data_IF_848050712856
#
_entry.id   IF_848050712856
#
_cell.length_a   1.000
_cell.length_b   1.000
_cell.length_c   1.000
_cell.angle_alpha   90.00
_cell.angle_beta   90.00
_cell.angle_gamma   90.00
#
_symmetry.space_group_name_H-M   'P 1'
#
loop_
_entity.id
_entity.type
_entity.pdbx_description
1 polymer ?
#
# COMPACT_ATOMS: atom_id res chain seq x y z
N UNK A 1 12.54 -16.80 -10.90
CA UNK A 1 12.02 -17.01 -9.07
C UNK A 1 11.25 -18.00 -9.09
N UNK A 2 10.57 -18.88 -8.43
CA UNK A 2 9.54 -19.22 -8.14
C UNK A 2 9.53 -19.77 -6.76
N UNK A 3 8.53 -19.92 -6.23
CA UNK A 3 8.04 -20.19 -4.76
C UNK A 3 9.17 -21.55 -4.20
N UNK A 4 8.96 -22.56 -5.01
CA UNK A 4 9.96 -24.27 -4.75
C UNK A 4 11.35 -23.42 -4.47
N UNK A 5 12.27 -22.85 -5.67
CA UNK A 5 13.14 -22.62 -5.40
C UNK A 5 13.81 -21.00 -4.22
N UNK A 6 12.49 -20.85 -3.92
CA UNK A 6 12.84 -19.78 -2.98
C UNK A 6 12.62 -20.43 -1.76
N UNK A 7 11.37 -21.68 -1.55
CA UNK A 7 11.81 -22.16 -0.25
C UNK A 7 13.01 -23.64 0.18
N UNK A 8 13.41 -23.83 -1.02
CA UNK A 8 14.71 -24.93 -0.90
C UNK A 8 16.01 -23.71 -0.60
N UNK A 9 15.87 -22.76 -1.14
CA UNK A 9 16.96 -22.03 -0.36
C UNK A 9 17.05 -21.59 0.93
N UNK A 10 16.02 -21.43 1.44
CA UNK A 10 15.53 -21.01 3.07
C UNK A 10 15.56 -21.99 3.86
N UNK A 11 15.58 -23.59 3.35
CA UNK A 11 15.48 -24.49 3.76
C UNK A 11 17.03 -25.19 3.90
N UNK A 12 17.88 -25.19 3.05
CA UNK A 12 19.28 -25.23 2.82
C UNK A 12 20.26 -24.62 3.12
N UNK A 13 20.36 -23.70 3.20
CA UNK A 13 20.81 -22.52 3.84
C UNK A 13 20.45 -22.30 5.14
N UNK A 14 19.68 -23.08 5.89
CA UNK A 14 19.29 -22.30 7.24
C UNK A 14 18.62 -20.89 7.27
N UNK A 15 18.16 -20.34 6.58
CA UNK A 15 17.56 -19.03 6.69
C UNK A 15 17.00 -18.53 7.75
N UNK A 16 17.19 -18.28 8.63
CA UNK A 16 16.19 -17.58 10.06
C UNK A 16 15.64 -15.96 9.81
N UNK A 17 16.42 -15.08 8.23
CA UNK A 17 15.29 -13.99 8.19
C UNK A 17 15.67 -13.81 6.93
N UNK A 18 14.74 -12.99 6.19
CA UNK A 18 14.86 -13.05 4.71
C UNK A 18 13.84 -11.72 4.03
N UNK A 19 14.21 -11.43 2.97
CA UNK A 19 13.39 -9.59 3.27
C UNK A 19 12.86 -10.25 1.09
N UNK A 20 11.70 -9.31 0.99
CA UNK A 20 11.31 -9.55 -0.22
C UNK A 20 9.90 -9.12 -0.55
N UNK A 21 9.83 -8.76 -1.87
CA UNK A 21 8.19 -7.81 -2.30
C UNK A 21 7.21 -8.65 -2.43
N UNK A 22 6.02 -8.59 -1.68
CA UNK A 22 4.72 -9.25 -1.71
C UNK A 22 4.38 -10.32 -2.90
N UNK A 23 5.07 -10.19 -3.76
CA UNK A 23 4.86 -10.89 -5.40
C UNK A 23 5.96 -12.23 -5.08
N UNK A 24 6.77 -12.20 -4.46
CA UNK A 24 8.10 -13.66 -3.83
C UNK A 24 7.58 -14.12 -3.14
N UNK A 25 6.82 -13.23 -1.68
CA UNK A 25 6.13 -14.07 -0.67
C UNK A 25 4.84 -14.87 -1.13
N UNK A 26 4.05 -14.30 -2.10
CA UNK A 26 2.47 -14.95 -2.25
C UNK A 26 2.82 -16.19 -3.13
N UNK A 27 4.37 -15.91 -4.09
CA UNK A 27 4.38 -17.62 -4.91
C UNK A 27 5.01 -18.62 -3.95
N UNK A 28 5.99 -17.82 -2.85
CA UNK A 28 6.37 -19.14 -1.71
C UNK A 28 5.27 -19.57 -0.73
N UNK A 29 3.79 -18.75 -0.48
CA UNK A 29 2.90 -19.21 0.59
C UNK A 29 1.62 -20.16 -0.36
N UNK A 30 2.24 -19.79 -1.52
CA UNK A 30 1.37 -20.86 -2.26
C UNK A 30 1.99 -22.56 -2.78
N UNK A 31 2.94 -22.17 -2.98
CA UNK A 31 4.25 -23.43 -2.66
C UNK A 31 3.70 -23.94 -1.62
N UNK A 32 4.00 -23.22 -0.70
CA UNK A 32 4.21 -24.06 0.95
C UNK A 32 2.80 -24.52 1.36
N UNK A 33 1.42 -23.64 0.88
CA UNK A 33 0.54 -24.65 0.69
C UNK A 33 0.18 -25.75 -0.09
N UNK A 34 0.20 -25.64 -1.27
CA UNK A 34 0.06 -26.63 -2.14
C UNK A 34 1.17 -27.80 -1.82
N UNK A 35 2.04 -27.80 -0.85
CA UNK A 35 2.94 -29.11 -0.43
C UNK A 35 2.69 -29.38 0.59
N UNK A 36 2.09 -28.72 1.41
CA UNK A 36 2.15 -29.10 2.75
C UNK A 36 3.23 -28.66 4.22
N UNK A 37 3.73 -27.51 3.18
CA UNK A 37 4.99 -27.51 3.63
C UNK A 37 5.37 -26.04 4.54
N UNK A 38 6.56 -26.32 5.45
CA UNK A 38 6.79 -25.40 6.56
C UNK A 38 7.98 -25.10 6.63
N UNK A 39 8.55 -23.94 7.58
CA UNK A 39 9.48 -23.70 7.86
C UNK A 39 10.24 -24.30 9.28
N UNK A 40 11.77 -24.64 8.52
CA UNK A 40 12.48 -25.30 9.87
C UNK A 40 13.24 -24.02 10.51
N UNK A 41 13.65 -22.96 9.82
CA UNK A 41 14.33 -21.98 10.40
C UNK A 41 13.99 -20.28 10.24
N UNK A 42 12.98 -20.43 9.45
CA UNK A 42 12.61 -19.24 9.46
C UNK A 42 11.87 -18.60 9.93
N UNK A 43 12.23 -17.19 11.20
CA UNK A 43 11.36 -16.67 11.91
C UNK A 43 10.91 -15.29 11.32
N UNK A 44 11.97 -14.68 11.02
CA UNK A 44 11.19 -13.00 10.30
C UNK A 44 11.19 -13.04 9.16
N UNK A 45 10.46 -11.91 8.25
CA UNK A 45 10.82 -11.46 7.28
C UNK A 45 10.21 -9.73 7.09
N UNK A 46 11.26 -9.50 6.43
CA UNK A 46 10.93 -7.90 5.78
C UNK A 46 9.82 -8.45 4.43
N UNK A 47 8.52 -7.34 4.79
CA UNK A 47 7.97 -7.39 3.27
C UNK A 47 7.66 -5.78 3.11
N UNK A 48 8.23 -5.27 1.97
CA UNK A 48 7.77 -3.78 1.35
C UNK A 48 8.02 -3.91 0.29
N UNK A 49 8.39 -2.48 -0.44
CA UNK A 49 8.20 -2.36 -2.09
C UNK A 49 7.18 -2.06 -2.51
N UNK A 50 5.73 -2.49 -2.02
CA UNK A 50 4.27 -2.38 -2.27
C UNK A 50 4.05 -2.62 -1.25
N UNK A 51 1.98 -2.19 -0.90
CA UNK A 51 1.38 -2.87 0.29
C UNK A 51 1.00 -4.04 0.11
N UNK A 52 1.88 -4.55 1.81
CA UNK A 52 1.43 -6.05 2.07
C UNK A 52 0.17 -6.34 2.21
N UNK A 53 -0.56 -7.36 1.65
CA UNK A 53 -1.84 -7.52 1.70
C UNK A 53 -1.82 -8.36 3.57
N UNK A 54 -2.96 -7.69 4.20
CA UNK A 54 -3.18 -8.14 5.36
C UNK A 54 -3.90 -9.78 5.22
N UNK A 55 -4.46 -10.51 4.27
CA UNK A 55 -4.15 -12.01 4.61
C UNK A 55 -2.52 -12.68 4.49
N UNK A 56 -1.85 -12.02 3.58
CA UNK A 56 -0.29 -12.55 3.59
C UNK A 56 0.54 -12.34 5.43
N UNK A 57 0.08 -11.21 5.75
CA UNK A 57 1.18 -10.87 7.14
C UNK A 57 0.08 -12.03 8.21
N UNK A 58 -1.22 -11.99 8.11
CA UNK A 58 -1.91 -12.97 8.70
C UNK A 58 -1.23 -14.58 8.59
N UNK A 59 -1.36 -14.92 7.70
CA UNK A 59 -0.80 -16.67 7.13
C UNK A 59 0.63 -16.26 7.82
N UNK A 60 1.66 -15.83 7.08
CA UNK A 60 2.97 -15.95 7.93
C UNK A 60 2.64 -16.02 9.51
N UNK A 61 2.39 -15.20 10.14
CA UNK A 61 2.20 -14.80 11.49
C UNK A 61 1.26 -16.46 12.13
N UNK A 62 0.03 -16.14 11.53
CA UNK A 62 -0.96 -17.42 12.05
C UNK A 62 -0.75 -18.83 11.89
N UNK A 63 -0.43 -19.00 10.14
CA UNK A 63 -0.07 -20.60 10.04
C UNK A 63 1.19 -20.89 9.86
N UNK A 64 2.41 -20.09 9.45
CA UNK A 64 3.64 -20.61 9.47
C UNK A 64 4.79 -20.19 11.17
N UNK A 65 4.32 -19.54 12.14
CA UNK A 65 4.63 -19.21 12.87
C UNK A 65 5.91 -17.70 12.74
N UNK A 66 5.94 -16.97 11.33
CA UNK A 66 7.00 -16.18 11.07
C UNK A 66 6.62 -14.94 10.94
N UNK A 67 6.81 -13.92 11.66
CA UNK A 67 7.07 -12.57 11.75
C UNK A 67 7.15 -11.73 10.58
N UNK A 68 6.00 -11.16 10.63
CA UNK A 68 6.42 -10.03 9.45
C UNK A 68 6.67 -8.80 9.70
N UNK A 69 7.34 -8.26 9.27
CA UNK A 69 8.13 -6.50 9.25
C UNK A 69 7.86 -6.01 8.52
N UNK A 70 6.72 -5.50 8.16
CA UNK A 70 6.21 -4.46 7.39
C UNK A 70 6.73 -3.57 6.78
N UNK A 71 7.71 -2.85 5.81
CA UNK A 71 8.75 -1.82 5.67
C UNK A 71 8.06 -0.53 4.52
N UNK A 72 8.57 0.46 4.41
CA UNK A 72 8.27 1.42 3.53
C UNK A 72 9.54 2.05 3.15
N UNK A 73 9.77 2.60 1.65
CA UNK A 73 10.83 3.03 1.09
C UNK A 73 11.29 2.80 -0.27
N UNK A 74 11.99 3.63 -0.99
CA UNK A 74 12.14 4.00 -1.98
C UNK A 74 13.80 4.09 -2.31
N UNK A 75 13.90 4.17 -3.47
CA UNK A 75 15.37 4.41 -3.94
C UNK A 75 16.15 5.39 -3.58
N UNK A 76 15.29 6.38 -3.70
CA UNK A 76 15.50 7.59 -2.87
C UNK A 76 16.26 7.87 -1.60
N UNK A 77 16.05 6.99 -0.58
CA UNK A 77 16.07 6.82 0.87
C UNK A 77 17.16 5.20 0.68
N UNK A 78 17.75 4.69 0.19
CA UNK A 78 18.94 4.00 -0.04
C UNK A 78 18.08 2.69 0.58
N UNK A 79 17.60 1.85 0.61
CA UNK A 79 16.13 1.87 0.41
C UNK A 79 14.93 1.85 1.37
N UNK A 80 15.34 1.98 2.62
CA UNK A 80 14.48 1.92 3.67
C UNK A 80 14.68 3.03 4.42
N UNK A 81 12.80 3.22 4.87
CA UNK A 81 12.30 4.36 5.57
C UNK A 81 11.77 4.36 7.18
N UNK A 82 11.07 3.47 6.97
CA UNK A 82 10.45 2.77 7.78
C UNK A 82 10.19 1.47 8.11
N UNK A 83 9.90 0.84 9.57
CA UNK A 83 10.27 -0.53 9.69
C UNK A 83 9.09 -0.72 10.99
N UNK A 84 8.14 -1.75 10.74
CA UNK A 84 7.12 -1.78 11.50
C UNK A 84 7.38 -2.96 12.96
N UNK A 85 7.90 -3.06 13.67
CA UNK A 85 7.99 -3.56 14.96
C UNK A 85 7.05 -2.85 15.84
N UNK A 86 6.71 -3.95 17.10
CA UNK A 86 5.33 -3.48 17.93
C UNK A 86 6.63 -3.20 19.02
N UNK A 87 5.64 -1.94 19.54
CA UNK A 87 6.14 -1.56 21.03
C UNK A 87 6.16 -2.65 22.10
N UNK A 88 6.59 -2.46 23.02
CA UNK A 88 6.28 -3.55 24.45
C UNK A 88 4.94 -3.25 24.55
N UNK A 89 4.16 -1.82 24.94
CA UNK A 89 2.69 -1.80 25.23
C UNK A 89 2.10 -2.27 24.38
N UNK A 90 2.38 -2.22 22.97
CA UNK A 90 1.43 -3.39 21.55
C UNK A 90 1.29 -4.45 22.23
N UNK A 91 2.42 -5.34 22.54
CA UNK A 91 2.22 -6.80 22.98
C UNK A 91 1.24 -7.47 23.87
N UNK A 92 1.13 -6.49 24.98
CA UNK A 92 -0.26 -6.92 25.93
C UNK A 92 -1.54 -6.49 25.06
N UNK A 93 -1.71 -5.79 23.47
CA UNK A 93 -2.88 -5.97 22.94
C UNK A 93 -3.81 -6.93 22.22
N UNK A 94 -5.00 -7.37 22.34
CA UNK A 94 -5.35 -8.54 21.59
C UNK A 94 -5.11 -8.88 20.28
N UNK A 95 -4.86 -9.76 20.20
CA UNK A 95 -4.40 -9.89 18.40
C UNK A 95 -4.79 -9.07 17.28
N UNK A 96 -6.07 -9.07 17.11
CA UNK A 96 -6.76 -8.10 15.95
C UNK A 96 -6.03 -6.58 16.20
N UNK A 97 -5.78 -5.65 16.93
CA UNK A 97 -5.71 -4.74 17.80
C UNK A 97 -3.69 -4.54 17.70
N UNK A 98 -3.05 -5.76 17.72
CA UNK A 98 -1.85 -5.91 17.39
C UNK A 98 -1.68 -6.02 15.45
N UNK A 99 -2.31 -6.88 15.11
CA UNK A 99 -2.94 -6.67 13.08
C UNK A 99 -2.95 -5.35 12.93
N UNK A 100 -4.09 -4.26 13.35
CA UNK A 100 -4.06 -2.93 12.73
C UNK A 100 -2.82 -2.36 12.55
N UNK A 101 -1.82 -2.64 14.10
CA UNK A 101 -0.45 -2.05 13.81
C UNK A 101 0.38 -2.65 12.94
N UNK A 102 0.55 -3.84 12.76
CA UNK A 102 1.94 -4.41 12.13
C UNK A 102 1.15 -4.12 10.44
N UNK A 103 -0.38 -3.31 10.02
CA UNK A 103 -0.56 -3.51 8.96
C UNK A 103 0.30 -2.19 8.36
N UNK A 104 0.59 -1.09 9.35
CA UNK A 104 1.41 0.01 8.97
C UNK A 104 2.29 -0.09 8.48
N UNK A 105 3.15 0.53 7.96
CA UNK A 105 4.06 0.83 7.28
C UNK A 105 6.09 0.79 8.60
N UNK A 106 5.23 1.52 9.69
CA UNK A 106 6.17 1.25 11.02
C UNK A 106 6.19 2.63 11.28
N UNK A 107 7.59 2.66 11.76
CA UNK A 107 8.31 3.73 12.51
C UNK A 107 9.21 4.24 11.55
N UNK A 108 10.28 5.50 12.03
CA UNK A 108 11.46 5.51 11.32
C UNK A 108 12.27 4.88 11.83
N UNK A 109 13.18 4.69 10.85
CA UNK A 109 14.72 3.81 11.16
C UNK A 109 15.50 4.89 11.75
N UNK A 110 16.20 4.29 12.52
CA UNK A 110 17.49 5.21 13.08
C UNK A 110 18.51 6.15 11.81
N UNK A 111 18.06 7.52 12.17
CA UNK A 111 18.80 7.92 11.00
C UNK A 111 18.15 8.81 10.15
N UNK A 112 16.64 8.11 10.17
CA UNK A 112 15.63 8.92 9.28
C UNK A 112 14.76 9.85 10.41
N UNK A 113 14.68 10.87 9.62
CA UNK A 113 13.47 11.36 9.97
C UNK A 113 12.42 11.93 9.32
N UNK A 114 10.60 12.13 9.53
CA UNK A 114 9.37 12.10 8.54
C UNK A 114 8.55 12.92 9.01
N UNK A 115 8.09 13.81 8.25
CA UNK A 115 6.71 14.82 8.66
C UNK A 115 5.98 14.39 7.68
N UNK A 116 4.80 14.85 7.92
CA UNK A 116 3.62 14.81 6.75
C UNK A 116 2.73 16.43 6.77
N UNK A 117 2.95 17.15 5.59
CA UNK A 117 2.61 18.41 5.44
C UNK A 117 0.87 18.46 4.36
N UNK A 118 0.56 19.87 5.17
CA UNK A 118 -0.38 19.74 4.20
C UNK A 118 -0.02 20.87 2.75
N UNK A 119 -1.01 20.81 1.44
CA UNK A 119 -0.91 21.43 0.49
C UNK A 119 -0.04 22.54 1.01
N UNK A 120 0.00 23.65 2.00
CA UNK A 120 0.59 24.84 2.04
C UNK A 120 1.74 24.87 2.89
N UNK A 121 2.36 23.37 3.36
CA UNK A 121 3.71 23.21 3.71
C UNK A 121 3.71 23.41 5.14
N UNK A 122 2.85 22.91 5.87
CA UNK A 122 2.32 22.86 7.20
C UNK A 122 2.60 21.46 7.38
N UNK A 123 3.22 21.57 8.58
CA UNK A 123 3.38 20.53 9.80
C UNK A 123 1.85 19.93 10.10
N UNK A 124 1.86 18.62 9.60
CA UNK A 124 0.29 17.79 10.23
C UNK A 124 0.16 16.85 11.38
N UNK A 125 -0.43 17.45 12.61
CA UNK A 125 -0.04 16.26 13.77
C UNK A 125 -0.38 15.03 13.47
N UNK A 126 0.61 13.89 14.09
CA UNK A 126 0.25 12.80 14.54
C UNK A 126 -0.23 12.30 15.71
N UNK A 127 -1.65 12.06 14.70
CA UNK A 127 -3.14 11.96 15.40
C UNK A 127 -3.69 10.70 14.54
N UNK A 128 -2.83 10.40 13.61
CA UNK A 128 -3.28 9.13 12.87
C UNK A 128 -4.94 9.24 12.31
N UNK A 129 -5.13 10.69 11.98
CA UNK A 129 -6.26 11.04 11.27
C UNK A 129 -5.75 12.08 10.11
N UNK A 130 -4.97 12.94 10.64
CA UNK A 130 -4.64 14.13 9.76
C UNK A 130 -3.78 13.35 8.63
N UNK A 131 -4.12 13.62 7.31
CA UNK A 131 -3.40 13.41 6.46
C UNK A 131 -2.03 14.43 5.44
N UNK A 132 -1.09 14.25 5.11
CA UNK A 132 -0.22 15.35 4.13
C UNK A 132 0.79 14.83 3.49
N UNK A 133 1.45 15.19 2.47
CA UNK A 133 2.18 14.88 1.68
C UNK A 133 3.42 14.38 2.68
N UNK A 134 4.20 12.86 2.12
CA UNK A 134 5.19 12.48 3.09
C UNK A 134 6.68 13.15 2.66
N UNK A 135 7.13 14.22 3.41
CA UNK A 135 8.56 14.51 3.85
C UNK A 135 9.55 13.53 4.69
N UNK A 136 10.86 13.18 3.58
CA UNK A 136 11.85 12.65 4.51
C UNK A 136 12.85 13.29 4.80
N UNK A 137 14.22 12.97 5.68
CA UNK A 137 15.07 13.43 6.11
C UNK A 137 15.77 12.59 6.40
N UNK A 138 17.76 12.07 6.50
CA UNK A 138 18.63 11.53 6.60
C UNK A 138 19.73 11.44 6.01
N UNK A 139 20.29 10.88 6.68
CA UNK A 139 21.94 10.74 5.63
C UNK A 139 22.08 9.77 4.78
N UNK A 140 21.81 9.16 4.45
CA UNK A 140 21.23 8.41 2.87
C UNK A 140 19.97 9.14 2.09
N UNK A 141 19.29 9.88 2.34
CA UNK A 141 18.36 10.35 1.52
C UNK A 141 19.25 10.98 0.27
N UNK A 142 18.70 10.94 -0.75
CA UNK A 142 19.64 11.27 -1.64
C UNK A 142 19.43 13.26 -1.67
N UNK A 143 20.43 13.10 -2.68
CA UNK A 143 20.84 14.87 -2.23
C UNK A 143 20.51 15.45 -4.04
N UNK A 144 20.87 14.59 -4.59
CA UNK A 144 20.48 14.85 -6.32
C UNK A 144 20.30 13.76 -7.47
N UNK A 145 19.31 13.71 -8.00
CA UNK A 145 19.68 12.73 -9.17
C UNK A 145 20.64 13.02 -10.25
N UNK A 146 21.37 11.59 -10.59
CA UNK A 146 22.24 11.37 -11.99
C UNK A 146 21.98 12.08 -12.96
N UNK A 147 22.65 13.21 -13.16
CA UNK A 147 22.94 14.25 -14.76
C UNK A 147 21.71 15.28 -14.92
N UNK A 148 21.34 15.80 -13.09
CA UNK A 148 20.94 16.82 -13.24
C UNK A 148 21.35 17.31 -11.88
N UNK A 149 22.33 18.14 -12.07
CA UNK A 149 23.43 18.70 -11.35
C UNK A 149 22.88 20.49 -11.22
N UNK A 150 22.23 20.67 -9.63
CA UNK A 150 22.61 21.84 -9.33
C UNK A 150 20.77 22.04 -9.26
N UNK A 151 19.55 20.96 -9.67
CA UNK A 151 18.45 20.64 -9.21
C UNK A 151 18.30 20.12 -8.29
N UNK A 152 18.25 20.37 -6.97
CA UNK A 152 18.19 19.94 -5.54
C UNK A 152 16.60 19.21 -5.76
N UNK A 153 16.11 17.69 -5.36
CA UNK A 153 15.05 17.46 -5.08
C UNK A 153 14.19 17.82 -4.03
N UNK A 154 15.04 18.15 -2.62
CA UNK A 154 14.99 18.97 -1.29
C UNK A 154 13.94 19.76 -1.26
N UNK A 155 13.08 19.94 -0.76
CA UNK A 155 12.52 21.46 -0.43
C UNK A 155 12.88 21.74 1.28
N UNK A 156 13.80 22.55 1.65
CA UNK A 156 14.03 23.11 2.86
C UNK A 156 15.16 22.17 3.58
N UNK A 157 16.03 20.99 2.56
CA UNK A 157 16.93 20.06 3.39
C UNK A 157 15.86 18.43 3.64
N UNK A 158 14.44 18.68 3.52
CA UNK A 158 13.18 17.68 3.17
C UNK A 158 13.24 17.08 1.74
N UNK A 159 13.48 15.64 1.54
CA UNK A 159 13.02 14.85 0.13
C UNK A 159 11.33 14.42 0.31
N UNK A 160 10.67 15.25 -0.80
CA UNK A 160 9.33 14.95 -1.03
C UNK A 160 9.18 13.65 -1.51
N UNK A 161 8.58 12.79 -0.92
CA UNK A 161 8.57 11.05 -1.86
C UNK A 161 7.44 11.16 -2.68
N UNK A 162 6.27 11.64 -2.48
CA UNK A 162 4.94 11.73 -3.93
C UNK A 162 4.36 10.77 -2.98
N UNK A 163 4.43 9.98 -1.70
CA UNK A 163 3.55 9.53 -1.17
C UNK A 163 2.42 10.46 -0.01
N UNK A 164 1.48 10.36 0.10
CA UNK A 164 0.31 11.11 1.28
C UNK A 164 0.58 9.73 2.55
N UNK A 165 0.62 9.92 2.95
CA UNK A 165 0.35 9.53 4.74
C UNK A 165 -0.26 10.05 5.97
N UNK A 166 -0.98 9.15 6.34
CA UNK A 166 -1.09 9.65 8.51
C UNK A 166 0.29 9.17 9.54
N UNK A 167 0.37 10.02 10.29
CA UNK A 167 1.12 9.17 11.36
C UNK A 167 0.60 9.44 12.98
N UNK A 168 0.62 8.23 13.25
CA UNK A 168 -0.22 8.07 15.01
C UNK A 168 0.63 8.60 16.30
N UNK A 169 0.20 8.49 17.07
CA UNK A 169 0.40 9.26 18.22
C UNK A 169 1.85 8.36 18.65
N UNK A 170 1.91 7.51 18.43
CA UNK A 170 2.94 6.27 18.50
C UNK A 170 4.17 6.49 17.28
N UNK A 171 4.09 6.74 16.55
CA UNK A 171 4.66 7.46 15.34
C UNK A 171 5.18 6.54 13.99
N UNK A 172 3.87 5.59 14.10
CA UNK A 172 4.08 4.90 13.01
C UNK A 172 2.99 5.27 12.05
N UNK A 173 3.65 5.27 10.49
CA UNK A 173 3.37 5.68 9.53
C UNK A 173 2.62 5.02 8.66
N UNK A 174 1.33 5.23 7.78
CA UNK A 174 0.58 4.76 7.52
C UNK A 174 0.44 5.09 5.74
N UNK A 175 1.03 4.95 5.26
CA UNK A 175 0.89 5.61 3.64
C UNK A 175 -0.86 5.10 2.96
N UNK A 176 -1.28 6.53 2.54
CA UNK A 176 -2.55 6.43 2.16
C UNK A 176 -3.06 6.33 0.76
N UNK A 177 -2.18 6.55 0.08
CA UNK A 177 -1.74 7.06 -1.41
C UNK A 177 -0.40 7.75 -1.71
N UNK A 178 -0.78 7.08 -3.14
CA UNK A 178 0.51 8.48 -3.81
C UNK A 178 -0.26 9.80 -3.76
N UNK A 179 0.80 11.00 -3.53
CA UNK A 179 0.13 12.30 -3.58
C UNK A 179 -0.43 12.55 -5.49
N UNK A 180 -0.08 11.58 -6.42
CA UNK A 180 -0.91 11.94 -7.58
C UNK A 180 -1.88 11.25 -7.76
N UNK A 181 -2.28 10.03 -7.10
CA UNK A 181 -3.50 8.88 -7.07
C UNK A 181 -4.75 9.37 -6.01
N UNK A 182 -3.93 10.49 -4.81
CA UNK A 182 -5.20 10.40 -3.97
C UNK A 182 -6.09 11.24 -4.70
N UNK A 183 -7.69 11.08 -4.34
CA UNK A 183 -8.74 11.94 -4.94
C UNK A 183 -9.17 13.11 -4.41
N UNK A 184 -9.23 13.73 -4.57
CA UNK A 184 -9.42 15.13 -3.83
C UNK A 184 -10.81 15.64 -4.28
N UNK A 185 -11.83 15.13 -3.55
CA UNK A 185 -13.60 15.36 -3.47
C UNK A 185 -14.11 16.00 -2.65
N UNK A 186 -14.09 17.54 -2.78
CA UNK A 186 -14.99 18.00 -2.16
C UNK A 186 -13.77 19.22 -1.09
N UNK A 187 -12.74 19.13 -1.31
CA UNK A 187 -12.07 19.36 0.21
C UNK A 187 -11.54 18.46 0.80
N UNK A 188 -11.88 17.45 1.00
CA UNK A 188 -11.51 16.19 1.61
C UNK A 188 -10.68 14.72 0.76
N UNK A 189 -9.94 14.31 1.30
CA UNK A 189 -9.24 13.10 0.49
C UNK A 189 -9.54 11.93 0.58
N UNK A 190 -9.84 11.13 -0.53
CA UNK A 190 -10.38 9.83 -0.64
C UNK A 190 -9.22 9.22 -0.95
N UNK A 191 -8.34 7.86 -0.26
CA UNK A 191 -7.65 7.05 -0.45
C UNK A 191 -8.32 5.97 -1.51
N UNK A 192 -7.49 6.04 -2.97
CA UNK A 192 -7.76 5.33 -3.77
C UNK A 192 -7.26 3.60 -3.31
N UNK A 193 -6.35 3.41 -2.62
CA UNK A 193 -5.84 2.27 -2.10
C UNK A 193 -7.22 1.70 -1.21
N UNK A 194 -7.56 2.14 -0.42
CA UNK A 194 -8.91 1.56 0.70
C UNK A 194 -9.95 1.37 0.04
N UNK A 195 -10.29 2.55 -1.33
CA UNK A 195 -11.32 1.76 -2.50
C UNK A 195 -11.04 0.58 -2.94
N UNK A 196 -9.84 0.44 -3.17
CA UNK A 196 -8.88 -0.77 -4.07
C UNK A 196 -9.47 -1.98 -3.27
N UNK A 197 -8.70 -1.80 -2.08
CA UNK A 197 -8.91 -2.96 -0.96
C UNK A 197 -9.90 -3.46 -0.50
N UNK A 198 -11.27 -2.58 -0.62
CA UNK A 198 -12.59 -3.28 -0.36
C UNK A 198 -12.89 -4.07 -1.73
N UNK A 199 -12.69 -3.21 -3.36
CA UNK A 199 -12.72 -4.08 -4.14
C UNK A 199 -12.67 -5.17 -4.12
N UNK A 200 -11.23 -5.96 -4.11
CA UNK A 200 -10.52 -6.79 -4.13
C UNK A 200 -11.04 -7.74 -2.95
N UNK A 201 -11.58 -7.04 -2.19
CA UNK A 201 -12.15 -8.20 -1.04
C UNK A 201 -13.09 -8.98 -1.33
N UNK A 202 -13.99 -8.72 -2.64
CA UNK A 202 -15.42 -9.35 -3.00
C UNK A 202 -14.73 -10.37 -3.15
N UNK A 203 -15.26 -11.50 -3.44
CA UNK A 203 -15.03 -12.97 -3.62
C UNK A 203 -14.66 -13.25 -5.37
N UNK A 204 -15.34 -12.06 -6.22
CA UNK A 204 -15.73 -12.73 -7.69
C UNK A 204 -14.66 -11.06 -8.08
N UNK A 205 -13.97 -10.83 -7.29
CA UNK A 205 -12.69 -9.66 -8.21
C UNK A 205 -11.64 -10.18 -8.06
N UNK A 206 -10.89 -10.44 -9.37
CA UNK A 206 -9.83 -10.64 -9.29
C UNK A 206 -8.52 -9.52 -9.41
N UNK A 207 -8.72 -8.61 -10.02
CA UNK A 207 -8.19 -7.05 -9.51
C UNK A 207 -8.80 -5.49 -9.81
N UNK A 208 -8.28 -4.77 -8.76
CA UNK A 208 -9.32 -3.45 -8.95
C UNK A 208 -8.02 -2.34 -8.65
N UNK A 209 -8.54 -1.54 -9.78
CA UNK A 209 -7.94 -0.20 -9.42
C UNK A 209 -8.57 0.92 -9.58
N UNK A 210 -9.06 1.89 -8.12
CA UNK A 210 -9.73 2.95 -8.20
C UNK A 210 -8.49 4.18 -8.81
N UNK A 211 -9.19 5.34 -9.78
CA UNK A 211 -8.97 6.16 -10.19
C UNK A 211 -9.74 7.84 -9.62
N UNK A 212 -9.41 8.84 -9.91
CA UNK A 212 -10.10 9.97 -9.63
C UNK A 212 -10.71 10.37 -11.49
N UNK A 213 -11.77 11.16 -11.26
CA UNK A 213 -12.22 11.15 -12.56
C UNK A 213 -13.00 12.94 -12.22
N UNK A 214 -12.82 13.43 -13.38
CA UNK A 214 -13.42 15.19 -12.98
C UNK A 214 -14.42 15.00 -12.89
N UNK A 215 -15.04 16.01 -11.44
CA UNK A 215 -16.82 15.98 -11.51
C UNK A 215 -17.13 17.80 -10.86
N UNK A 216 -18.07 18.31 -11.67
CA UNK A 216 -18.56 19.83 -12.04
C UNK A 216 -18.42 20.51 -10.37
N UNK A 217 -18.80 19.46 -9.49
CA UNK A 217 -19.19 19.84 -8.08
C UNK A 217 -17.98 19.61 -6.77
N UNK A 218 -17.33 18.40 -7.44
CA UNK A 218 -16.69 18.14 -6.13
C UNK A 218 -15.00 18.16 -6.26
N UNK A 219 -14.45 18.43 -7.19
CA UNK A 219 -13.08 18.49 -8.16
C UNK A 219 -12.91 17.11 -8.85
N UNK A 220 -12.85 15.85 -7.95
CA UNK A 220 -12.89 14.61 -8.47
C UNK A 220 -13.38 13.99 -7.50
N UNK A 221 -14.47 12.63 -8.39
CA UNK A 221 -15.07 11.31 -7.65
C UNK A 221 -14.55 9.97 -8.22
N UNK A 222 -14.41 9.44 -6.62
CA UNK A 222 -13.64 8.21 -7.33
C UNK A 222 -14.87 7.38 -8.44
N UNK A 223 -13.63 6.56 -9.09
CA UNK A 223 -14.47 5.15 -10.00
C UNK A 223 -13.66 4.12 -9.30
N UNK A 224 -13.97 3.03 -9.63
CA UNK A 224 -13.18 1.34 -9.86
C UNK A 224 -13.18 1.14 -11.03
N UNK A 225 -12.13 0.24 -11.35
CA UNK A 225 -11.97 -0.49 -12.43
C UNK A 225 -11.77 -2.22 -11.71
N UNK A 226 -12.31 -2.71 -12.77
CA UNK A 226 -12.62 -3.57 -11.82
C UNK A 226 -12.20 -4.93 -12.97
N UNK A 227 -11.44 -5.80 -12.85
CA UNK A 227 -11.30 -7.22 -13.50
C UNK A 227 -12.12 -7.91 -12.72
N UNK A 228 -12.86 -9.09 -13.59
CA UNK A 228 -13.47 -9.80 -12.75
C UNK A 228 -12.73 -11.51 -12.95
N UNK A 229 -13.03 -12.29 -11.65
CA UNK A 229 -12.76 -13.28 -11.91
C UNK A 229 -13.74 -14.25 -12.94
N UNK A 230 -13.13 -15.45 -13.28
CA UNK A 230 -13.77 -16.53 -14.29
C UNK A 230 -14.79 -16.22 -14.24
N UNK A 231 -15.86 -16.78 -14.88
CA UNK A 231 -17.43 -16.97 -14.80
C UNK A 231 -18.04 -16.02 -13.38
N UNK A 232 -17.37 -15.34 -13.34
CA UNK A 232 -17.92 -14.02 -12.28
C UNK A 232 -18.98 -13.09 -12.63
N UNK A 233 -20.03 -12.88 -12.09
CA UNK A 233 -21.21 -12.36 -12.14
C UNK A 233 -21.62 -11.58 -11.81
N UNK A 234 -21.01 -10.57 -10.53
CA UNK A 234 -20.88 -9.63 -9.83
C UNK A 234 -21.37 -8.67 -10.55
N UNK A 235 -21.99 -7.36 -10.66
CA UNK A 235 -22.67 -6.09 -11.19
C UNK A 235 -22.25 -4.87 -10.30
N UNK A 236 -22.51 -3.86 -11.23
CA UNK A 236 -22.52 -2.66 -11.24
C UNK A 236 -22.89 -2.39 -9.40
N UNK A 237 -24.01 -2.69 -9.35
CA UNK A 237 -24.63 -2.27 -7.90
C UNK A 237 -24.41 -3.18 -6.97
N UNK A 238 -24.18 -4.25 -7.30
CA UNK A 238 -23.99 -5.04 -5.94
C UNK A 238 -22.30 -4.84 -5.63
N UNK A 239 -21.48 -4.62 -6.41
CA UNK A 239 -19.94 -4.25 -5.96
C UNK A 239 -20.36 -2.66 -5.50
N UNK A 240 -20.92 -1.81 -5.66
CA UNK A 240 -21.19 -0.27 -5.27
C UNK A 240 -21.75 -0.76 -3.47
N UNK A 241 -22.54 -1.75 -3.20
CA UNK A 241 -23.22 -2.18 -1.94
C UNK A 241 -22.45 -2.33 -1.41
N UNK A 242 -21.24 -3.52 -2.23
CA UNK A 242 -20.25 -3.95 -1.01
C UNK A 242 -19.38 -2.84 -0.26
N UNK A 243 -19.30 -1.74 -0.37
CA UNK A 243 -18.77 -0.46 0.33
C UNK A 243 -19.72 -0.30 1.33
N UNK A 244 -20.83 -0.28 1.11
CA UNK A 244 -21.63 0.02 2.11
C UNK A 244 -21.36 -0.52 3.62
N UNK A 245 -20.88 0.38 4.75
CA UNK A 245 -20.66 0.49 5.95
C UNK A 245 -18.59 0.07 6.35
N UNK A 246 -18.48 0.20 5.06
CA UNK A 246 -16.69 -0.52 4.97
C UNK A 246 -15.91 1.16 5.13
N UNK A 247 -16.64 1.76 4.81
CA UNK A 247 -16.38 3.46 4.00
C UNK A 247 -17.28 4.38 4.23
N UNK A 248 -16.92 5.69 4.38
CA UNK A 248 -17.61 6.78 4.73
C UNK A 248 -18.66 7.17 3.53
N UNK A 249 -19.79 7.25 3.55
CA UNK A 249 -20.43 7.16 2.52
C UNK A 249 -20.68 8.27 1.63
N UNK A 250 -19.88 9.06 2.06
CA UNK A 250 -19.03 10.15 0.60
C UNK A 250 -17.96 9.68 -0.20
N UNK A 251 -17.32 8.47 0.16
CA UNK A 251 -16.08 7.79 0.14
C UNK A 251 -16.05 6.71 -1.08
N UNK A 252 -17.86 6.20 -1.09
CA UNK A 252 -18.14 5.43 -1.76
C UNK A 252 -17.95 5.60 -3.55
N UNK A 253 -17.43 4.58 -4.78
CA UNK A 253 -17.16 5.59 -5.92
C UNK A 253 -18.41 5.98 -6.56
N UNK A 254 -18.58 6.68 -7.28
CA UNK A 254 -19.40 6.48 -8.00
C UNK A 254 -20.15 6.00 -9.11
N UNK A 255 -19.07 5.30 -10.02
CA UNK A 255 -18.98 3.92 -10.21
C UNK A 255 -18.08 2.87 -10.59
N UNK A 256 -18.55 2.03 -11.11
CA UNK A 256 -17.92 0.72 -11.35
C UNK A 256 -17.42 0.45 -12.90
N UNK A 257 -16.43 0.74 -13.47
CA UNK A 257 -16.00 0.24 -14.80
C UNK A 257 -15.69 -1.50 -14.95
N UNK A 258 -16.24 -2.07 -15.60
CA UNK A 258 -15.32 -3.63 -15.81
C UNK A 258 -14.53 -3.80 -17.13
N UNK A 259 -13.27 -4.41 -17.13
CA UNK A 259 -12.17 -4.25 -17.81
C UNK A 259 -11.42 -5.73 -18.28
N UNK A 260 -10.67 -6.26 -19.32
CA UNK A 260 -10.17 -7.49 -19.33
C UNK A 260 -9.40 -7.47 -18.66
N UNK A 261 -9.01 -6.35 -18.56
CA UNK A 261 -7.09 -6.14 -18.15
C UNK A 261 -7.20 -4.85 -17.27
N UNK A 262 -5.84 -4.89 -16.02
CA UNK A 262 -5.42 -3.11 -16.05
C UNK A 262 -4.44 -3.61 -16.38
N UNK A 263 -4.02 -2.02 -16.74
CA UNK A 263 -2.24 -1.66 -17.63
C UNK A 263 -0.98 -1.80 -15.82
N UNK A 264 -0.58 -2.86 -16.47
CA UNK A 264 0.44 -3.19 -15.27
C UNK A 264 2.14 -2.57 -15.63
N UNK A 265 2.82 -2.34 -14.80
CA UNK A 265 4.39 -1.74 -15.03
C UNK A 265 5.31 -3.54 -14.67
N UNK A 266 6.53 -3.09 -15.35
CA UNK A 266 7.56 -4.14 -15.54
C UNK A 266 7.49 -4.99 -14.05
N UNK A 267 7.23 -4.28 -13.24
CA UNK A 267 7.35 -4.77 -11.59
C UNK A 267 6.39 -4.93 -11.00
N UNK A 268 4.75 -4.91 -11.81
CA UNK A 268 3.70 -5.92 -11.69
C UNK A 268 2.67 -4.80 -10.50
N UNK A 269 3.65 -3.72 -10.65
CA UNK A 269 2.39 -2.64 -9.77
C UNK A 269 1.65 -1.92 -11.31
N UNK A 270 0.37 -1.48 -10.46
CA UNK A 270 -0.79 -0.79 -11.44
C UNK A 270 -0.67 0.48 -12.09
N UNK A 271 -0.60 0.51 -13.57
CA UNK A 271 -0.34 2.25 -14.11
C UNK A 271 -1.67 2.75 -14.13
N UNK A 272 -1.72 3.50 -13.22
CA UNK A 272 -3.30 4.45 -13.21
C UNK A 272 -3.04 5.37 -13.77
N UNK A 273 -2.07 6.23 -14.53
CA UNK A 273 -1.90 6.81 -15.35
C UNK A 273 -2.23 6.27 -16.50
N UNK A 274 -2.01 4.91 -17.14
CA UNK A 274 -2.39 4.61 -18.16
C UNK A 274 -4.27 4.44 -17.73
N UNK A 275 -4.38 4.46 -17.10
CA UNK A 275 -5.68 3.46 -17.17
C UNK A 275 -6.40 5.03 -16.87
N UNK A 276 -5.61 6.26 -16.12
CA UNK A 276 -6.88 7.69 -16.70
C UNK A 276 -6.89 7.61 -17.98
N UNK A 277 -5.39 7.37 -18.54
CA UNK A 277 -5.51 7.95 -20.38
C UNK A 277 -6.93 7.08 -21.04
N UNK A 278 -6.88 6.00 -20.61
CA UNK A 278 -7.39 4.77 -21.37
C UNK A 278 -9.24 5.20 -21.33
N UNK A 279 -9.34 5.65 -20.02
CA UNK A 279 -10.86 6.06 -19.42
C UNK A 279 -11.30 7.93 -19.74
N UNK A 280 -9.94 8.84 -20.45
CA UNK A 280 -10.15 10.05 -20.76
C UNK A 280 -11.82 10.57 -20.85
N UNK A 281 -12.03 9.92 -21.78
CA UNK A 281 -13.69 10.24 -22.61
C UNK A 281 -14.47 9.26 -21.35
N UNK A 282 -14.22 8.75 -20.34
CA UNK A 282 -15.62 8.36 -19.65
C UNK A 282 -16.48 9.66 -18.60
N UNK A 283 -17.38 9.11 -18.93
CA UNK A 283 -19.07 10.07 -18.20
C UNK A 283 -18.98 9.04 -17.01
N UNK A 284 -19.45 10.34 -15.60
CA UNK A 284 -19.67 9.86 -14.49
C UNK A 284 -21.39 9.65 -14.61
N UNK A 285 -22.50 8.59 -14.36
CA UNK A 285 -23.63 8.85 -14.09
C UNK A 285 -23.71 9.75 -13.67
N UNK A 286 -24.96 10.24 -13.92
CA UNK A 286 -25.79 11.73 -13.45
C UNK A 286 -26.48 10.85 -12.23
#
# INVERSE_FOLDING_TARGET
>A
MDGKSVYEMIENEGVTYAAGVPTVWQMLLAHLKSGGLRFSHLTRTVIGGSACPPAMIQAFNDEYGVEVLHAWGMTELSPLGTLCTLKNKHLALPAAEQMKIRLKQGRAIFGIDFKIVDDQGKEQPNDGKAYGDLLVKGPWVIKEYFKQEGASPLQDGWFPTGDVATVDPDGFLQITDRSKDVIKSGGEWISSIDVENIAMAHPEVAMAACIGMPHPKWDERPIVVVVKKADAKVGREELLKFYEGKIAKWQIPDDVVFVDSIPLGATGKMLKTRLREQLSGYQLPQ
#
